data_IF_720063096779
#
_entry.id   IF_720063096779
#
_cell.length_a   1.000
_cell.length_b   1.000
_cell.length_c   1.000
_cell.angle_alpha   90.00
_cell.angle_beta   90.00
_cell.angle_gamma   90.00
#
_symmetry.space_group_name_H-M   'P 1'
#
loop_
_entity.id
_entity.type
_entity.pdbx_description
1 polymer ?
#
# COMPACT_ATOMS: atom_id res chain seq x y z
N UNK A 1 -38.62 11.96 -56.69
CA UNK A 1 -40.17 12.37 -56.05
C UNK A 1 -40.33 11.79 -55.02
N UNK A 2 -40.23 12.52 -53.62
CA UNK A 2 -39.85 13.93 -53.31
C UNK A 2 -38.85 14.03 -52.19
N UNK A 3 -38.17 15.20 -52.18
CA UNK A 3 -37.66 15.65 -51.17
C UNK A 3 -38.21 16.12 -49.96
N UNK A 4 -37.49 15.42 -48.73
CA UNK A 4 -37.50 16.60 -47.61
C UNK A 4 -36.19 15.77 -46.26
N UNK A 5 -34.96 16.72 -46.67
CA UNK A 5 -33.81 17.07 -45.81
C UNK A 5 -34.65 18.01 -44.48
N UNK A 6 -34.51 17.69 -43.33
CA UNK A 6 -34.37 18.96 -41.88
C UNK A 6 -32.82 17.81 -41.38
N UNK A 7 -31.81 18.58 -41.77
CA UNK A 7 -30.36 18.51 -40.67
C UNK A 7 -30.39 19.85 -39.86
N UNK A 8 -29.88 19.20 -38.53
CA UNK A 8 -29.22 19.75 -37.55
C UNK A 8 -28.65 18.33 -36.79
N UNK A 9 -27.32 18.90 -36.33
CA UNK A 9 -26.69 17.93 -35.58
C UNK A 9 -27.16 17.87 -34.31
N UNK A 10 -27.62 16.58 -33.83
CA UNK A 10 -27.70 17.04 -32.09
C UNK A 10 -26.26 16.30 -32.04
N UNK A 11 -25.38 16.96 -31.70
CA UNK A 11 -24.12 16.54 -31.17
C UNK A 11 -24.62 15.83 -29.58
N UNK A 12 -24.44 14.89 -30.28
CA UNK A 12 -24.70 13.36 -29.12
C UNK A 12 -23.63 13.68 -28.09
N UNK A 13 -23.09 14.70 -27.19
CA UNK A 13 -22.74 14.79 -26.59
C UNK A 13 -22.19 13.53 -25.76
N UNK A 14 -21.19 12.56 -25.85
CA UNK A 14 -20.96 11.12 -25.58
C UNK A 14 -20.02 11.58 -24.82
N UNK A 15 -20.13 11.94 -23.23
CA UNK A 15 -18.64 11.86 -22.74
C UNK A 15 -18.26 10.89 -22.38
N UNK A 16 -17.73 10.14 -23.67
CA UNK A 16 -16.60 9.10 -23.24
C UNK A 16 -15.60 9.59 -22.98
N UNK A 17 -15.07 9.17 -21.56
CA UNK A 17 -13.48 9.65 -21.04
C UNK A 17 -13.44 8.31 -20.37
N UNK A 18 -12.10 7.50 -21.43
CA UNK A 18 -11.24 6.70 -20.91
C UNK A 18 -10.75 7.11 -19.19
N UNK A 19 -11.30 6.61 -18.11
CA UNK A 19 -11.09 6.35 -16.82
C UNK A 19 -10.75 5.09 -15.97
N UNK A 20 -9.20 5.80 -14.82
CA UNK A 20 -9.10 4.01 -14.45
C UNK A 20 -9.56 4.37 -12.92
N UNK A 21 -9.77 3.82 -12.56
CA UNK A 21 -10.48 3.72 -10.95
C UNK A 21 -9.81 2.90 -10.12
N UNK A 22 -9.29 3.68 -9.01
CA UNK A 22 -8.59 2.64 -8.16
C UNK A 22 -9.34 2.26 -6.83
N UNK A 23 -9.92 1.46 -6.29
CA UNK A 23 -10.26 1.55 -5.17
C UNK A 23 -9.20 0.77 -3.77
N UNK A 24 -9.23 1.50 -2.87
CA UNK A 24 -8.54 1.23 -1.95
C UNK A 24 -9.02 1.05 -0.19
N UNK A 25 -8.96 0.06 0.65
CA UNK A 25 -9.57 0.37 1.53
C UNK A 25 -8.97 -1.40 2.83
N UNK A 26 -9.53 -1.32 4.04
CA UNK A 26 -9.11 -1.99 4.92
C UNK A 26 -10.49 -3.15 4.61
N UNK A 27 -9.81 -4.29 4.56
CA UNK A 27 -11.33 -5.47 4.67
C UNK A 27 -12.25 -5.25 3.72
N UNK A 28 -11.80 -4.50 2.68
CA UNK A 28 -13.48 -4.81 1.27
C UNK A 28 -13.97 -5.83 1.18
N UNK A 29 -13.16 -7.13 1.13
CA UNK A 29 -13.77 -8.57 0.70
C UNK A 29 -15.08 -8.72 1.91
N UNK A 30 -14.71 -8.48 3.33
CA UNK A 30 -15.70 -8.68 4.19
C UNK A 30 -16.53 -7.63 4.28
N UNK A 31 -16.30 -6.87 3.85
CA UNK A 31 -17.26 -5.53 3.59
C UNK A 31 -18.59 -5.74 2.64
N UNK A 32 -17.75 -6.43 1.77
CA UNK A 32 -18.89 -6.77 0.57
C UNK A 32 -18.80 -5.68 -0.06
N UNK A 33 -17.98 -4.67 -0.48
CA UNK A 33 -18.05 -3.63 -1.58
C UNK A 33 -18.46 -3.57 -2.29
N UNK A 34 -17.75 -4.92 -2.99
CA UNK A 34 -17.20 -5.07 -4.56
C UNK A 34 -18.66 -5.63 -5.11
N UNK A 35 -19.31 -6.32 -3.75
CA UNK A 35 -21.03 -7.12 -4.45
C UNK A 35 -22.50 -5.68 -4.02
N UNK A 36 -21.85 -4.70 -4.01
CA UNK A 36 -22.79 -3.63 -4.22
C UNK A 36 -23.76 -3.58 -2.88
N UNK A 37 -23.29 -4.43 -1.71
CA UNK A 37 -24.03 -4.91 -0.74
C UNK A 37 -25.60 -5.95 -1.19
N UNK A 38 -25.51 -6.65 -2.20
CA UNK A 38 -26.02 -8.10 -2.39
C UNK A 38 -25.94 -9.09 -1.84
N UNK A 39 -26.95 -9.70 -1.71
CA UNK A 39 -26.92 -10.83 -1.02
C UNK A 39 -27.32 -12.27 -1.94
N UNK A 40 -26.59 -13.59 -1.41
CA UNK A 40 -27.17 -14.48 -2.19
C UNK A 40 -26.91 -14.71 -3.77
N UNK A 41 -27.75 -15.46 -4.33
CA UNK A 41 -27.88 -15.42 -6.24
C UNK A 41 -28.29 -13.84 -6.63
N UNK A 42 -28.10 -12.59 -6.03
CA UNK A 42 -27.84 -11.24 -5.91
C UNK A 42 -26.92 -10.50 -6.36
N UNK A 43 -25.42 -11.52 -5.61
CA UNK A 43 -24.40 -11.02 -5.61
C UNK A 43 -23.60 -11.09 -6.94
N UNK A 44 -24.67 -11.74 -8.48
CA UNK A 44 -24.55 -12.18 -9.44
C UNK A 44 -24.66 -10.63 -10.59
N UNK A 45 -25.52 -9.87 -9.53
CA UNK A 45 -25.97 -8.85 -10.42
C UNK A 45 -24.80 -7.35 -10.00
N UNK A 46 -23.93 -7.38 -9.60
CA UNK A 46 -23.38 -7.09 -8.46
C UNK A 46 -21.61 -6.62 -10.15
N UNK A 47 -22.35 -5.43 -10.43
CA UNK A 47 -21.50 -5.29 -12.07
C UNK A 47 -20.08 -4.77 -11.58
N UNK A 48 -19.80 -3.90 -10.45
CA UNK A 48 -18.31 -3.72 -9.92
C UNK A 48 -17.30 -4.54 -9.91
N UNK A 49 -17.99 -5.91 -9.12
CA UNK A 49 -17.31 -6.81 -8.49
C UNK A 49 -16.69 -7.60 -9.98
N UNK A 50 -17.31 -7.73 -11.34
CA UNK A 50 -16.83 -8.33 -12.52
C UNK A 50 -15.94 -7.85 -13.43
N UNK A 51 -15.72 -6.54 -12.97
CA UNK A 51 -15.02 -5.09 -13.68
C UNK A 51 -13.78 -5.15 -13.15
N UNK A 52 -13.45 -5.49 -11.35
CA UNK A 52 -12.39 -4.96 -10.67
C UNK A 52 -11.32 -6.46 -10.36
N UNK A 53 -9.84 -6.17 -10.74
CA UNK A 53 -9.15 -6.74 -10.64
C UNK A 53 -8.89 -6.89 -9.09
N UNK A 54 -9.19 -7.69 -8.14
CA UNK A 54 -8.59 -7.56 -6.88
C UNK A 54 -6.89 -8.15 -6.45
N UNK A 55 -6.78 -7.09 -5.87
CA UNK A 55 -5.27 -6.88 -5.82
C UNK A 55 -5.28 -6.20 -4.31
N UNK A 56 -5.00 -7.78 -3.35
CA UNK A 56 -4.81 -7.99 -1.81
C UNK A 56 -3.39 -7.08 -1.91
N UNK A 57 -3.43 -6.64 -0.79
CA UNK A 57 -2.62 -5.78 -0.17
C UNK A 57 -1.44 -7.10 1.14
N UNK A 58 -1.00 -7.84 0.58
CA UNK A 58 0.17 -8.43 1.73
C UNK A 58 1.11 -8.66 2.37
N UNK A 59 1.31 -8.43 3.41
CA UNK A 59 2.93 -8.15 3.73
C UNK A 59 4.14 -8.52 2.99
N UNK A 60 4.82 -8.07 3.34
CA UNK A 60 6.42 -8.52 2.44
C UNK A 60 6.44 -10.29 3.26
N UNK A 61 6.50 -10.74 2.54
CA UNK A 61 7.82 -11.98 2.67
C UNK A 61 9.06 -11.53 2.92
N UNK A 62 9.96 -12.62 3.62
CA UNK A 62 11.84 -12.82 3.67
C UNK A 62 12.24 -14.01 3.37
N UNK A 63 11.21 -15.08 2.88
CA UNK A 63 10.88 -16.51 2.99
C UNK A 63 11.03 -17.03 1.76
N UNK A 64 10.96 -16.39 0.27
CA UNK A 64 11.26 -16.90 -0.77
C UNK A 64 11.59 -15.12 -1.11
N UNK A 65 12.84 -15.61 -2.44
CA UNK A 65 13.40 -14.71 -3.14
C UNK A 65 13.15 -13.65 -3.82
N UNK A 66 11.80 -14.05 -4.07
CA UNK A 66 10.98 -12.82 -4.72
C UNK A 66 10.46 -11.93 -3.42
N UNK A 67 10.12 -12.66 -2.68
CA UNK A 67 9.63 -11.60 -1.34
C UNK A 67 10.32 -10.71 -0.83
N UNK A 68 12.03 -11.71 -0.42
CA UNK A 68 13.25 -10.68 -0.07
C UNK A 68 13.13 -10.17 -1.29
N UNK A 69 13.22 -9.92 -2.58
CA UNK A 69 13.55 -9.14 -3.59
C UNK A 69 12.97 -7.87 -3.44
N UNK A 70 11.36 -8.29 -3.36
CA UNK A 70 10.66 -7.06 -2.62
C UNK A 70 10.68 -6.33 -1.71
N UNK A 71 11.32 -7.11 -0.74
CA UNK A 71 11.28 -6.57 0.73
C UNK A 71 12.75 -5.73 0.31
N UNK A 72 13.67 -5.64 -0.01
CA UNK A 72 14.82 -5.19 -0.57
C UNK A 72 14.70 -4.15 -1.45
N UNK A 73 13.74 -3.98 -2.41
CA UNK A 73 13.53 -3.33 -3.25
C UNK A 73 12.61 -1.82 -2.58
N UNK A 74 11.82 -2.34 -1.61
CA UNK A 74 10.86 -1.44 -0.29
C UNK A 74 12.08 -0.43 0.21
N UNK A 75 12.87 -1.32 1.18
CA UNK A 75 13.68 -0.67 1.92
C UNK A 75 14.97 0.57 1.13
N UNK A 76 15.42 0.06 -0.19
CA UNK A 76 15.49 1.02 -1.07
C UNK A 76 15.16 2.07 -1.19
N UNK A 77 14.09 1.93 -1.95
CA UNK A 77 12.98 3.38 -2.04
C UNK A 77 13.17 4.37 -0.33
N UNK A 78 12.73 3.46 0.52
CA UNK A 78 12.62 4.12 2.11
C UNK A 78 14.10 5.10 2.43
N UNK A 79 14.96 4.58 1.88
CA UNK A 79 16.63 4.86 1.87
C UNK A 79 16.57 6.03 1.48
N UNK A 80 16.09 6.09 -0.04
CA UNK A 80 15.97 8.03 -0.17
C UNK A 80 15.46 8.49 0.13
N UNK A 81 14.39 8.86 1.21
CA UNK A 81 14.24 9.64 1.86
C UNK A 81 15.00 9.47 3.56
N UNK A 82 15.87 8.99 3.77
CA UNK A 82 16.75 9.10 5.14
C UNK A 82 17.68 10.39 4.58
N UNK A 83 17.31 11.26 5.67
CA UNK A 83 18.02 12.19 6.12
C UNK A 83 18.85 12.45 7.43
N UNK A 84 19.68 11.48 7.15
CA UNK A 84 20.44 11.02 8.12
C UNK A 84 22.19 11.50 7.86
N UNK A 85 23.10 12.14 8.52
CA UNK A 85 24.30 12.63 7.70
C UNK A 85 25.27 11.20 7.30
N UNK A 86 25.24 10.26 8.02
CA UNK A 86 25.96 9.08 8.02
C UNK A 86 25.06 7.95 7.03
N UNK A 87 23.84 8.72 6.54
CA UNK A 87 23.31 7.43 5.44
C UNK A 87 24.64 6.81 4.64
N UNK A 88 24.65 5.89 3.98
CA UNK A 88 25.36 5.46 2.91
C UNK A 88 24.50 4.24 2.30
N UNK A 89 24.73 4.19 0.94
CA UNK A 89 23.82 3.08 -0.06
C UNK A 89 23.54 1.70 0.21
N UNK A 90 22.52 1.24 0.76
CA UNK A 90 22.53 -0.43 1.01
C UNK A 90 22.48 -0.13 2.96
N UNK A 91 22.51 0.98 3.39
CA UNK A 91 21.86 1.27 4.75
C UNK A 91 20.97 0.18 5.53
N UNK A 92 19.50 0.48 5.22
CA UNK A 92 18.58 -0.24 5.59
C UNK A 92 18.62 -2.04 4.70
N UNK A 93 19.42 -2.35 3.25
CA UNK A 93 19.25 -3.30 3.13
C UNK A 93 20.21 -4.16 3.85
N UNK A 94 21.24 -3.68 4.36
CA UNK A 94 21.86 -4.49 5.90
C UNK A 94 21.11 -4.96 6.92
N UNK A 95 20.27 -4.40 7.24
CA UNK A 95 19.31 -4.76 8.08
C UNK A 95 18.21 -5.06 8.37
N UNK A 96 17.87 -5.50 6.77
CA UNK A 96 16.70 -6.02 6.08
C UNK A 96 15.94 -7.15 6.84
N UNK A 97 16.60 -8.09 7.61
CA UNK A 97 15.62 -8.94 8.54
C UNK A 97 15.73 -9.02 9.65
N UNK A 98 16.25 -7.87 9.97
CA UNK A 98 15.98 -7.29 11.29
C UNK A 98 14.56 -6.47 11.59
N UNK A 99 14.62 -5.40 10.50
CA UNK A 99 13.49 -4.77 9.95
C UNK A 99 12.15 -5.38 9.98
N UNK A 100 12.59 -6.58 9.26
CA UNK A 100 11.36 -7.33 8.82
C UNK A 100 11.07 -7.75 10.08
N UNK A 101 11.66 -8.55 10.81
CA UNK A 101 11.18 -9.32 11.90
C UNK A 101 10.52 -8.00 12.83
N UNK A 102 10.77 -6.94 13.12
CA UNK A 102 10.47 -5.45 13.72
C UNK A 102 9.11 -5.25 12.98
N UNK A 103 8.80 -5.35 11.97
CA UNK A 103 7.72 -4.43 10.83
C UNK A 103 6.64 -5.38 10.44
N UNK A 104 7.17 -7.12 10.39
CA UNK A 104 6.13 -8.14 9.79
C UNK A 104 5.96 -7.88 8.50
N UNK A 105 7.07 -7.44 8.24
CA UNK A 105 6.78 -6.79 6.10
C UNK A 105 5.68 -5.95 6.00
N UNK A 106 4.92 -5.11 6.97
CA UNK A 106 4.28 -4.12 6.77
C UNK A 106 4.70 -2.79 6.68
N UNK A 107 4.28 -2.01 5.34
CA UNK A 107 4.76 -0.83 4.88
C UNK A 107 4.84 0.00 6.66
N UNK A 108 3.18 0.23 7.11
CA UNK A 108 2.79 1.42 7.72
C UNK A 108 4.07 1.12 8.89
N UNK A 109 4.07 -0.28 9.14
CA UNK A 109 5.14 -0.08 10.95
C UNK A 109 6.33 -0.03 10.53
N UNK A 110 6.91 -0.24 9.36
CA UNK A 110 8.18 0.00 8.88
C UNK A 110 8.44 1.73 8.84
N UNK A 111 7.20 2.55 8.25
CA UNK A 111 7.47 3.97 8.16
C UNK A 111 7.81 4.75 9.77
N UNK A 112 7.11 3.86 10.47
CA UNK A 112 6.63 4.65 11.90
C UNK A 112 7.70 4.28 12.56
N UNK A 113 8.97 3.06 12.63
CA UNK A 113 10.07 2.44 13.16
C UNK A 113 10.93 3.51 12.40
N UNK A 114 11.26 3.49 10.89
CA UNK A 114 12.06 4.58 10.73
C UNK A 114 12.29 5.60 11.51
N UNK A 115 11.25 6.37 11.02
CA UNK A 115 10.67 8.09 11.84
C UNK A 115 11.20 8.08 13.11
N UNK A 116 11.21 6.54 14.10
CA UNK A 116 11.21 6.94 15.55
C UNK A 116 13.34 6.61 15.92
N UNK A 117 13.72 5.82 14.42
CA UNK A 117 14.96 5.25 14.13
C UNK A 117 15.42 6.78 13.73
N UNK A 118 15.40 7.45 13.12
CA UNK A 118 15.95 8.82 12.50
C UNK A 118 16.04 9.85 13.55
N UNK A 119 14.75 10.21 14.52
CA UNK A 119 14.80 10.84 15.60
C UNK A 119 16.19 10.03 16.38
N UNK A 120 15.85 8.93 16.94
CA UNK A 120 17.06 8.47 17.47
C UNK A 120 18.25 8.71 17.48
N UNK A 121 18.54 8.77 16.16
CA UNK A 121 20.20 8.50 15.69
C UNK A 121 20.03 10.38 15.43
N UNK A 122 19.62 11.27 15.40
CA UNK A 122 19.56 12.13 15.49
C UNK A 122 20.22 13.04 16.31
N UNK A 123 19.35 12.50 18.02
CA UNK A 123 19.41 13.15 19.24
C UNK A 123 20.44 12.49 19.86
N UNK A 124 21.11 11.40 19.56
CA UNK A 124 22.28 10.49 20.43
C UNK A 124 23.63 10.84 19.20
N UNK A 125 23.19 11.27 18.24
CA UNK A 125 24.34 11.96 16.64
C UNK A 125 25.06 10.67 16.42
N UNK A 126 24.44 9.63 16.62
CA UNK A 126 25.13 8.55 16.16
C UNK A 126 24.88 8.70 14.49
N UNK A 127 23.73 9.44 13.66
CA UNK A 127 23.64 10.12 12.40
C UNK A 127 23.25 8.59 11.34
N UNK A 128 23.12 7.67 11.77
CA UNK A 128 23.22 6.22 11.28
C UNK A 128 21.86 5.28 12.09
N UNK A 129 21.40 4.42 10.72
CA UNK A 129 20.94 3.23 11.08
C UNK A 129 21.54 1.99 11.64
N UNK A 130 21.19 2.04 12.54
CA UNK A 130 21.97 0.80 13.24
C UNK A 130 21.14 -0.43 13.57
N UNK A 131 21.97 -1.79 13.86
CA UNK A 131 21.05 -2.68 14.93
C UNK A 131 20.30 -2.37 16.23
N UNK A 132 21.07 -1.69 17.06
CA UNK A 132 21.08 -1.38 18.35
C UNK A 132 19.99 -0.15 18.37
N UNK A 133 19.92 0.54 17.60
CA UNK A 133 18.71 1.64 17.28
C UNK A 133 17.26 1.08 17.02
N UNK A 134 17.15 0.01 15.67
CA UNK A 134 16.58 -0.77 15.10
C UNK A 134 15.66 -1.31 16.39
N UNK A 135 16.40 -2.38 17.46
CA UNK A 135 16.15 -2.70 18.55
C UNK A 135 15.81 -2.33 19.42
N UNK A 136 16.22 -0.60 19.69
CA UNK A 136 15.67 0.45 21.13
C UNK A 136 14.58 0.69 20.93
N UNK A 137 14.25 1.69 19.60
CA UNK A 137 13.10 2.10 18.75
C UNK A 137 11.68 1.35 19.05
N UNK A 138 11.16 1.97 19.98
CA UNK A 138 9.60 1.17 20.31
C UNK A 138 8.77 1.29 18.84
N UNK A 139 8.41 0.02 18.73
CA UNK A 139 7.38 0.31 17.38
C UNK A 139 5.88 0.11 18.03
N UNK A 140 5.74 1.37 18.08
CA UNK A 140 4.01 1.61 18.39
C UNK A 140 3.15 1.32 16.97
N UNK A 141 2.74 -0.24 17.21
CA UNK A 141 2.15 -1.36 16.39
C UNK A 141 0.66 -0.78 16.68
N UNK A 142 0.57 0.79 16.19
CA UNK A 142 -1.22 1.27 16.15
C UNK A 142 -2.06 -0.58 15.55
N UNK A 143 -1.94 -0.70 16.04
CA UNK A 143 -3.57 -2.14 16.02
C UNK A 143 -4.26 -1.49 15.46
N UNK A 144 -4.49 -1.57 13.93
CA UNK A 144 -5.47 -1.40 12.93
C UNK A 144 -5.62 -2.59 13.14
N UNK A 145 -6.86 -3.13 13.95
CA UNK A 145 -7.74 -4.86 13.89
C UNK A 145 -7.39 -5.99 14.54
N UNK A 146 -7.72 -5.80 16.25
CA UNK A 146 -8.07 -6.73 16.82
C UNK A 146 -9.34 -6.53 17.52
N UNK A 147 -10.03 -5.19 17.49
CA UNK A 147 -11.26 -4.56 18.22
C UNK A 147 -12.08 -4.86 17.68
N UNK A 148 -12.44 -5.55 16.76
CA UNK A 148 -13.88 -6.02 16.55
C UNK A 148 -14.10 -8.03 15.75
N UNK A 149 -13.80 -8.45 16.70
CA UNK A 149 -14.64 -9.74 17.03
C UNK A 149 -14.59 -10.29 18.16
N UNK A 150 -15.34 -9.82 19.06
CA UNK A 150 -15.92 -10.21 19.83
C UNK A 150 -17.61 -9.89 19.76
#
# INVERSE_FOLDING_TARGET
>A
MQVNASHSPGAEDNNDMAATFIYVGVNLTAKRFFDEGLLGEHTVYAQTSRRATRCPVAPFSIDTDTGMRGWLALLRTAEEHLTLAGSHDGMLCEHARLLHRRTQGRIASLTNLLDRISYLAIVTGVEAVTAELITTATVDNASESAARTG
#
